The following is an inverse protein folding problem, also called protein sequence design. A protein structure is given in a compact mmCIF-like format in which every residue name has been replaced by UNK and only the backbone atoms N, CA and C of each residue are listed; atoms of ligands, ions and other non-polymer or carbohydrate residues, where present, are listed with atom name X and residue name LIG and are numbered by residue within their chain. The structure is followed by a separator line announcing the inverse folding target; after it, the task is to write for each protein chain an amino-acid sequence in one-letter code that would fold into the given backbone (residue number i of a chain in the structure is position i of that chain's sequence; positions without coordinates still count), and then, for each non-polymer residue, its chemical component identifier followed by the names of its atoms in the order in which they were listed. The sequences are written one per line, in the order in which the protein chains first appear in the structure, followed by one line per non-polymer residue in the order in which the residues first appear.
data_IF_744020258738
#
_entry.id   IF_744020258738
#
_cell.length_a   1.000
_cell.length_b   1.000
_cell.length_c   1.000
_cell.angle_alpha   90.00
_cell.angle_beta   90.00
_cell.angle_gamma   90.00
#
_symmetry.space_group_name_H-M   'P 1'
#
loop_
_entity.id
_entity.type
_entity.pdbx_description
1 polymer ?
#
# COMPACT_ATOMS: atom_id res chain seq x y z
N UNK A 1 4.35 13.57 8.04
CA UNK A 1 5.55 14.07 7.08
C UNK A 1 5.66 13.06 6.03
N UNK A 2 5.15 13.26 4.82
CA UNK A 2 6.04 12.31 3.93
C UNK A 2 7.42 12.26 3.84
N UNK A 3 8.10 10.82 4.31
CA UNK A 3 9.10 10.94 4.06
C UNK A 3 10.02 11.17 2.55
N UNK A 4 11.17 12.05 2.05
CA UNK A 4 11.44 12.55 0.92
C UNK A 4 11.90 10.95 0.05
N UNK A 5 11.97 9.55 0.20
CA UNK A 5 12.02 8.74 0.04
C UNK A 5 10.60 8.17 -0.39
N UNK A 6 9.43 8.31 -0.04
CA UNK A 6 8.04 8.28 -0.05
C UNK A 6 7.69 9.16 -1.33
N UNK A 7 8.78 10.45 -1.12
CA UNK A 7 8.21 11.73 -2.30
C UNK A 7 8.85 10.94 -3.76
N UNK A 8 10.13 10.85 -3.94
CA UNK A 8 10.92 10.32 -4.68
C UNK A 8 10.21 9.09 -5.53
N UNK A 9 9.54 7.88 -4.48
CA UNK A 9 8.76 6.53 -5.28
C UNK A 9 7.42 7.24 -6.20
N UNK A 10 6.99 8.02 -5.59
CA UNK A 10 5.58 8.90 -5.87
C UNK A 10 5.87 9.63 -6.68
N UNK A 11 6.42 10.19 -7.30
CA UNK A 11 7.11 11.24 -8.68
C UNK A 11 7.55 9.83 -9.54
N UNK A 12 8.08 8.49 -9.38
CA UNK A 12 8.50 7.53 -10.47
C UNK A 12 7.24 6.66 -11.11
N UNK A 13 6.08 6.71 -9.65
CA UNK A 13 4.84 6.53 -10.03
C UNK A 13 3.76 7.06 -10.97
N UNK A 14 4.36 8.50 -10.88
CA UNK A 14 3.50 9.67 -11.92
C UNK A 14 3.86 9.12 -12.46
N UNK A 15 5.30 9.37 -13.08
CA UNK A 15 5.62 9.27 -14.49
C UNK A 15 5.43 8.52 -15.33
N UNK A 16 5.46 6.79 -14.24
CA UNK A 16 5.01 5.35 -15.51
C UNK A 16 3.19 5.94 -15.61
N UNK A 17 2.85 7.01 -14.75
CA UNK A 17 1.00 7.03 -15.18
C UNK A 17 1.18 8.07 -15.95
N UNK A 18 1.61 9.07 -16.13
CA UNK A 18 1.98 9.73 -17.42
C UNK A 18 1.62 9.28 -18.63
N UNK A 19 3.29 8.78 -18.65
CA UNK A 19 3.29 8.01 -19.97
C UNK A 19 2.36 7.20 -20.46
N UNK A 20 1.88 6.57 -19.45
CA UNK A 20 0.22 5.54 -19.66
C UNK A 20 -0.12 6.21 -20.06
N UNK A 21 -0.77 7.69 -20.47
CA UNK A 21 -2.05 7.91 -20.50
C UNK A 21 -3.53 7.75 -19.87
N UNK A 22 -3.27 7.69 -18.44
CA UNK A 22 -4.06 6.44 -17.85
C UNK A 22 -4.55 7.78 -16.51
N UNK A 23 -6.10 7.88 -16.38
CA UNK A 23 -6.88 8.23 -15.27
C UNK A 23 -6.28 7.53 -13.51
N UNK A 24 -6.78 8.27 -12.61
CA UNK A 24 -6.42 7.62 -11.48
C UNK A 24 -7.72 6.65 -11.12
N UNK A 25 -8.71 7.22 -11.84
CA UNK A 25 -10.07 6.38 -11.47
C UNK A 25 -9.85 4.52 -12.56
N UNK A 26 -9.22 4.59 -13.55
CA UNK A 26 -9.28 3.78 -14.26
C UNK A 26 -8.37 2.91 -13.76
N UNK A 27 -7.38 3.80 -12.62
CA UNK A 27 -6.88 2.46 -11.86
C UNK A 27 -6.52 1.86 -10.99
N UNK A 28 -7.23 2.98 -10.06
CA UNK A 28 -8.52 2.53 -8.64
C UNK A 28 -9.11 1.13 -9.04
N UNK A 29 -10.09 1.00 -9.87
CA UNK A 29 -11.01 0.47 -10.03
C UNK A 29 -10.25 -1.16 -10.78
N UNK A 30 -8.80 -0.94 -11.37
CA UNK A 30 -8.38 -2.10 -11.40
C UNK A 30 -7.54 -2.47 -10.48
N UNK A 31 -7.03 -2.08 -9.59
CA UNK A 31 -6.11 -2.31 -8.38
C UNK A 31 -7.77 -2.70 -7.38
N UNK A 32 -8.66 -2.71 -7.65
CA UNK A 32 -9.70 -2.55 -6.11
C UNK A 32 -9.16 -1.17 -4.88
N UNK A 33 -8.33 -0.90 -5.20
CA UNK A 33 -8.39 0.70 -4.52
C UNK A 33 -9.01 1.94 -4.41
N UNK A 34 -9.84 2.73 -3.62
CA UNK A 34 -10.26 3.95 -3.66
C UNK A 34 -9.17 4.87 -3.89
N UNK A 35 -9.63 5.66 -4.97
CA UNK A 35 -8.53 6.65 -5.71
C UNK A 35 -8.09 8.03 -4.73
N UNK A 36 -8.75 8.15 -3.61
CA UNK A 36 -7.82 8.57 -2.57
C UNK A 36 -6.97 7.64 -2.26
N UNK A 37 -6.60 6.58 -1.67
CA UNK A 37 -5.58 5.82 -1.86
C UNK A 37 -4.51 6.08 -2.44
N UNK A 38 -4.96 6.21 -4.17
CA UNK A 38 -4.09 6.28 -4.67
C UNK A 38 -3.12 7.49 -4.85
N UNK A 39 -4.32 8.26 -4.66
CA UNK A 39 -4.03 9.83 -4.66
C UNK A 39 -2.53 9.98 -3.58
N UNK A 40 -2.48 9.39 -2.40
CA UNK A 40 -2.18 9.75 -1.43
C UNK A 40 -0.72 8.57 -1.93
N UNK A 41 -0.78 7.89 -2.78
CA UNK A 41 0.62 6.92 -2.75
C UNK A 41 1.58 7.89 -3.67
N UNK A 42 0.75 8.84 -5.17
CA UNK A 42 1.10 9.18 -5.65
C UNK A 42 1.63 10.48 -5.59
N UNK A 43 1.53 11.38 -4.00
CA UNK A 43 1.71 12.17 -3.40
C UNK A 43 2.77 12.12 -2.77
N UNK A 44 3.20 10.63 -2.37
CA UNK A 44 4.24 10.08 -1.10
C UNK A 44 3.88 10.41 0.08
N UNK A 45 2.88 10.47 0.47
CA UNK A 45 1.91 10.77 1.76
C UNK A 45 1.25 9.59 2.08
N UNK A 46 0.96 8.54 1.55
CA UNK A 46 1.42 6.86 2.20
C UNK A 46 2.23 6.15 0.72
N UNK A 47 2.85 5.08 1.75
CA UNK A 47 3.18 3.68 1.04
C UNK A 47 3.14 2.51 1.72
N UNK A 48 2.16 2.28 0.29
CA UNK A 48 1.86 0.65 0.86
C UNK A 48 2.79 -0.39 1.75
N UNK A 49 2.25 -1.35 2.70
CA UNK A 49 3.01 -2.08 3.22
C UNK A 49 3.45 -3.42 2.35
N UNK A 50 2.44 -3.82 1.25
CA UNK A 50 3.04 -5.15 0.12
C UNK A 50 3.15 -4.42 -0.98
N UNK A 51 4.05 -4.98 -1.87
CA UNK A 51 4.53 -4.48 -3.38
C UNK A 51 3.46 -5.19 -4.09
N UNK A 52 2.64 -6.12 -4.37
CA UNK A 52 1.39 -6.37 -4.94
C UNK A 52 0.34 -5.20 -5.74
N UNK A 53 -0.12 -4.74 -4.86
CA UNK A 53 -0.94 -3.10 -5.72
C UNK A 53 0.24 -2.17 -6.22
N UNK A 54 1.46 -2.10 -5.97
CA UNK A 54 2.72 -1.32 -6.77
C UNK A 54 2.84 -2.15 -8.36
N UNK A 55 3.08 -3.28 -7.63
CA UNK A 55 3.47 -4.14 -9.17
C UNK A 55 2.07 -4.40 -10.40
N UNK A 56 0.87 -4.70 -9.91
CA UNK A 56 -0.41 -4.48 -10.34
C UNK A 56 -0.22 -2.89 -11.33
N UNK A 57 -0.47 -1.97 -10.23
CA UNK A 57 -0.34 -0.46 -11.22
C UNK A 57 0.66 -0.27 -12.15
N UNK A 58 2.15 -0.70 -11.51
CA UNK A 58 3.06 -0.53 -13.17
C UNK A 58 2.74 -1.39 -14.28
N UNK A 59 2.37 -2.98 -13.73
CA UNK A 59 2.04 -4.06 -15.02
C UNK A 59 0.66 -2.67 -15.63
N UNK A 60 -0.46 -2.46 -14.95
CA UNK A 60 -1.40 -1.59 -15.89
C UNK A 60 -1.04 -0.48 -16.38
N UNK A 61 -0.16 -0.07 -16.14
CA UNK A 61 1.04 1.40 -16.64
C UNK A 61 1.77 0.80 -18.13
N UNK A 62 1.79 -0.61 -18.19
CA UNK A 62 2.51 -1.11 -18.98
C UNK A 62 4.11 -0.94 -18.61
N UNK A 63 4.43 -0.55 -17.82
CA UNK A 63 5.97 -1.35 -17.07
C UNK A 63 6.81 -2.12 -17.83
N UNK A 64 8.09 -2.04 -18.08
CA UNK A 64 8.93 -2.87 -18.47
C UNK A 64 9.29 -3.64 -17.26
N UNK A 65 9.69 -4.84 -17.60
CA UNK A 65 10.22 -6.01 -16.17
C UNK A 65 11.46 -5.03 -15.37
N UNK A 66 12.52 -4.17 -16.42
CA UNK A 66 13.24 -3.21 -15.85
C UNK A 66 12.74 -2.38 -15.02
N UNK A 67 11.71 -1.15 -15.67
CA UNK A 67 11.01 -0.12 -14.53
C UNK A 67 10.30 -1.47 -13.64
N UNK A 68 9.52 -2.24 -12.89
CA UNK A 68 9.44 -3.40 -12.29
C UNK A 68 10.12 -3.21 -10.98
N UNK A 69 11.57 -3.18 -11.38
CA UNK A 69 12.26 -3.72 -10.60
C UNK A 69 13.28 -2.46 -10.04
N UNK A 70 13.09 -1.35 -10.55
CA UNK A 70 13.46 -0.22 -10.52
C UNK A 70 12.42 0.51 -9.12
N UNK A 71 11.19 0.42 -9.45
CA UNK A 71 10.04 0.10 -8.57
C UNK A 71 10.32 -0.19 -7.89
N UNK A 72 10.71 -1.36 -7.41
CA UNK A 72 10.61 -2.43 -6.29
C UNK A 72 11.80 -1.82 -5.59
N UNK A 73 12.99 -1.47 -6.28
CA UNK A 73 14.16 -0.90 -5.41
C UNK A 73 13.56 0.54 -4.49
N UNK A 74 13.47 1.45 -4.93
CA UNK A 74 12.66 2.32 -4.49
C UNK A 74 11.10 2.23 -3.42
N UNK A 75 10.77 1.51 -3.65
CA UNK A 75 9.67 1.01 -3.04
C UNK A 75 10.20 0.60 -1.28
N UNK A 76 11.58 -0.52 -1.44
CA UNK A 76 11.83 -0.90 -0.32
C UNK A 76 12.93 0.25 0.36
N UNK A 77 13.18 1.32 -0.19
CA UNK A 77 13.78 2.47 0.74
C UNK A 77 12.74 3.20 0.91
N UNK A 78 11.58 3.70 0.38
CA UNK A 78 10.72 4.23 1.14
C UNK A 78 9.87 3.37 1.92
N UNK A 79 9.62 1.86 2.18
CA UNK A 79 9.33 1.21 3.19
C UNK A 79 10.04 1.50 4.11
N UNK A 80 11.43 1.12 4.25
CA UNK A 80 12.29 0.98 5.31
C UNK A 80 12.03 2.37 5.96
N UNK A 81 11.92 3.82 5.22
CA UNK A 81 11.95 5.32 5.75
C UNK A 81 10.46 5.15 6.38
N UNK A 82 9.51 4.60 6.32
CA UNK A 82 8.21 4.77 6.55
C UNK A 82 8.25 3.48 7.72
N UNK A 83 8.85 2.66 7.88
CA UNK A 83 9.12 1.94 8.44
C UNK A 83 9.84 1.92 10.06
N UNK A 84 10.74 3.24 10.05
CA UNK A 84 11.22 3.99 10.46
C UNK A 84 10.51 5.34 11.21
N UNK A 85 9.94 4.61 12.48
CA UNK A 85 9.03 5.25 13.21
C UNK A 85 9.51 6.88 13.71
N UNK A 86 8.87 7.95 13.33
CA UNK A 86 8.82 8.46 14.51
C UNK A 86 9.04 8.32 15.77
N UNK A 87 10.06 8.91 16.52
CA UNK A 87 9.87 8.57 18.25
C UNK A 87 8.71 8.36 18.89
N UNK A 88 7.54 9.02 18.40
CA UNK A 88 6.33 9.03 19.03
C UNK A 88 5.06 8.21 18.11
N UNK A 89 4.71 7.39 18.62
CA UNK A 89 3.46 6.34 17.98
C UNK A 89 3.56 5.33 17.64
N UNK A 90 3.81 4.42 18.20
CA UNK A 90 3.74 2.71 17.90
C UNK A 90 2.59 2.35 17.67
N UNK A 91 1.78 2.13 16.16
CA UNK A 91 0.72 1.36 16.00
C UNK A 91 1.39 -0.12 15.38
N UNK A 92 1.36 -1.20 15.43
CA UNK A 92 1.52 -2.59 14.45
C UNK A 92 0.30 -2.18 13.70
N UNK A 93 0.86 -2.45 12.06
CA UNK A 93 -0.04 -2.26 10.94
C UNK A 93 -0.11 -3.90 10.82
N UNK A 94 -1.26 -4.43 11.32
CA UNK A 94 -1.31 -6.01 11.22
C UNK A 94 -2.18 -6.09 9.86
N UNK A 95 -1.55 -6.86 9.03
CA UNK A 95 -2.25 -7.18 8.07
C UNK A 95 -3.55 -7.27 8.17
N UNK A 96 -4.36 -7.45 6.66
CA UNK A 96 -6.08 -7.79 7.01
C UNK A 96 -5.99 -9.27 6.39
N UNK A 97 -6.08 -10.44 7.47
CA UNK A 97 -6.71 -11.25 7.53
C UNK A 97 -8.19 -11.37 8.37
N UNK A 98 -8.93 -11.80 7.29
CA UNK A 98 -10.44 -12.35 8.04
C UNK A 98 -10.67 -13.23 8.79
N UNK A 99 -11.18 -13.54 9.58
CA UNK A 99 -12.42 -13.75 9.93
C UNK A 99 -13.23 -13.73 11.43
N UNK A 100 -14.37 -12.90 11.73
CA UNK A 100 -15.15 -12.91 12.98
C UNK A 100 -15.57 -13.85 13.38
N UNK A 101 -14.93 -14.99 14.16
CA UNK A 101 -15.40 -16.00 15.02
C UNK A 101 -15.76 -15.02 16.58
N UNK A 102 -17.38 -15.21 16.43
CA UNK A 102 -17.87 -14.51 17.73
C UNK A 102 -18.64 -16.09 18.39
N UNK A 103 -17.86 -16.35 19.32
CA UNK A 103 -18.97 -17.26 20.01
C UNK A 103 -18.38 -17.10 21.24
N UNK A 104 -18.94 -16.65 22.61
CA UNK A 104 -18.77 -17.09 23.35
C UNK A 104 -19.49 -18.20 24.14
N UNK A 105 -19.83 -19.43 24.17
CA UNK A 105 -20.03 -20.50 24.49
C UNK A 105 -21.14 -20.16 26.14
N UNK A 106 -22.19 -20.89 25.85
CA UNK A 106 -23.10 -21.20 26.82
C UNK A 106 -23.08 -22.07 28.25
N UNK A 107 -23.52 -21.86 28.99
CA UNK A 107 -23.14 -22.50 30.69
C UNK A 107 -21.83 -23.37 30.94
N UNK A 108 -21.72 -23.44 32.39
CA UNK A 108 -21.96 -24.85 32.67
C UNK A 108 -22.51 -24.57 34.14
N UNK A 109 -23.78 -25.73 34.56
CA UNK A 109 -24.47 -26.09 35.31
C UNK A 109 -24.22 -26.68 36.42
N UNK A 110 -24.53 -26.65 37.82
CA UNK A 110 -24.97 -27.38 38.79
C UNK A 110 -23.40 -28.06 39.52
N UNK A 111 -23.35 -28.39 40.68
CA UNK A 111 -23.92 -28.69 41.90
C UNK A 111 -23.23 -28.25 43.01
N UNK A 112 -23.47 -28.61 44.20
CA UNK A 112 -24.42 -29.97 44.75
C UNK A 112 -25.36 -29.43 45.57
#
# INVERSE_FOLDING_TARGET
MATPEAVHFAALLKDLKDRSGRSYGVLAGKLHVSTSTLHRYCNGDAVPNEFAPVERFARVCGASGDELVEVHRRWIVADAARRRPPASSAAPAVAPDAVPAKVPDAAPAAVP
#
